data_IF_466354868659
#
_entry.id   IF_466354868659
#
_cell.length_a   1.000
_cell.length_b   1.000
_cell.length_c   1.000
_cell.angle_alpha   90.00
_cell.angle_beta   90.00
_cell.angle_gamma   90.00
#
_symmetry.space_group_name_H-M   'P 1'
#
loop_
_entity.id
_entity.type
_entity.pdbx_description
1 polymer ?
#
# COMPACT_ATOMS: atom_id res chain seq x y z
N UNK A 1 -24.37 -12.67 2.14
CA UNK A 1 -22.82 -12.89 2.14
C UNK A 1 -21.60 -11.49 2.30
N UNK A 2 -22.56 -10.66 0.88
CA UNK A 2 -21.31 -9.39 0.96
C UNK A 2 -21.24 -8.47 2.07
N UNK A 3 -22.20 -8.72 3.39
CA UNK A 3 -21.90 -7.51 4.23
C UNK A 3 -20.85 -7.85 4.84
N UNK A 4 -19.78 -8.86 4.76
CA UNK A 4 -19.41 -9.74 5.65
C UNK A 4 -17.99 -9.75 5.05
N UNK A 5 -17.76 -9.67 3.62
CA UNK A 5 -16.12 -9.26 3.19
C UNK A 5 -16.31 -7.59 2.91
N UNK A 6 -17.32 -6.44 3.49
CA UNK A 6 -16.98 -5.33 3.72
C UNK A 6 -16.78 -4.72 4.97
N UNK A 7 -17.17 -5.08 6.00
CA UNK A 7 -16.47 -5.62 7.64
C UNK A 7 -14.89 -5.76 7.54
N UNK A 8 -14.97 -6.87 7.45
CA UNK A 8 -13.40 -7.32 7.08
C UNK A 8 -12.67 -6.64 6.44
N UNK A 9 -12.56 -5.55 5.31
CA UNK A 9 -11.96 -4.97 4.66
C UNK A 9 -11.85 -3.81 5.35
N UNK A 10 -12.93 -3.55 6.02
CA UNK A 10 -12.78 -2.21 6.83
C UNK A 10 -12.22 -2.81 8.73
N UNK A 11 -12.36 -3.53 8.94
CA UNK A 11 -11.62 -4.44 10.09
C UNK A 11 -9.96 -4.44 10.15
N UNK A 12 -9.83 -4.78 8.83
CA UNK A 12 -7.99 -4.82 8.63
C UNK A 12 -7.14 -3.47 8.46
N UNK A 13 -8.36 -2.78 7.80
CA UNK A 13 -7.32 -1.46 7.55
C UNK A 13 -7.92 -1.05 9.02
N UNK A 14 -8.58 -0.74 9.75
CA UNK A 14 -8.64 -0.02 11.02
C UNK A 14 -7.12 -0.80 12.16
N UNK A 15 -6.73 -1.99 11.62
CA UNK A 15 -5.75 -2.53 12.23
C UNK A 15 -4.60 -1.87 11.87
N UNK A 16 -4.79 -1.64 10.26
CA UNK A 16 -3.46 -0.70 9.82
C UNK A 16 -3.33 0.43 10.29
N UNK A 17 -4.21 1.02 10.28
CA UNK A 17 -4.49 2.69 10.94
C UNK A 17 -3.97 2.77 12.31
N UNK A 18 -4.40 1.95 13.20
CA UNK A 18 -4.38 1.66 14.92
C UNK A 18 -2.49 1.82 15.22
N UNK A 19 -2.16 1.35 14.21
CA UNK A 19 -0.45 0.07 14.50
C UNK A 19 0.25 1.94 13.96
N UNK A 20 0.15 3.08 14.68
CA UNK A 20 1.39 4.16 15.19
C UNK A 20 2.38 3.19 14.52
N UNK A 21 3.13 3.97 13.44
CA UNK A 21 4.19 3.65 12.55
C UNK A 21 3.52 2.79 11.56
N UNK A 22 2.83 2.18 11.10
CA UNK A 22 2.72 1.68 9.84
C UNK A 22 1.98 2.63 8.86
N UNK A 23 2.92 2.60 7.35
CA UNK A 23 2.46 3.50 6.37
C UNK A 23 1.62 2.44 5.48
N UNK A 24 0.52 2.51 5.18
CA UNK A 24 -0.17 2.34 4.43
C UNK A 24 -0.40 2.42 3.20
N UNK A 25 -0.28 1.99 1.56
CA UNK A 25 -0.16 2.66 0.09
C UNK A 25 -1.08 1.52 -0.20
N UNK A 26 -1.95 2.72 -0.98
CA UNK A 26 -3.75 1.83 -1.68
C UNK A 26 -2.85 1.57 -2.88
N UNK A 27 -3.14 -0.01 -3.45
CA UNK A 27 -2.89 -0.16 -4.96
C UNK A 27 -3.51 -0.23 -5.62
N UNK A 28 -4.60 0.48 -6.45
CA UNK A 28 -5.41 0.32 -7.27
C UNK A 28 -5.29 -0.93 -7.80
N UNK A 29 -6.57 -1.77 -7.79
CA UNK A 29 -6.61 -3.62 -8.33
C UNK A 29 -6.92 -3.17 -9.57
N UNK A 30 -6.03 -3.46 -10.63
CA UNK A 30 -6.05 -4.07 -12.29
C UNK A 30 -4.47 -4.65 -12.58
N UNK A 31 -4.52 -5.69 -12.90
CA UNK A 31 -3.22 -6.41 -13.70
C UNK A 31 -2.03 -5.46 -13.72
N UNK A 32 -2.34 -4.38 -14.36
CA UNK A 32 -1.53 -3.67 -14.83
C UNK A 32 -0.87 -2.48 -13.78
N UNK A 33 -1.63 -2.07 -12.89
CA UNK A 33 -1.73 -0.94 -11.45
C UNK A 33 -0.51 -1.66 -10.30
N UNK A 34 -0.34 -2.70 -10.20
CA UNK A 34 0.10 -3.38 -9.60
C UNK A 34 1.97 -3.35 -9.59
N UNK A 35 2.29 -3.18 -11.21
CA UNK A 35 3.14 -3.57 -12.07
C UNK A 35 4.04 -2.23 -11.72
N UNK A 36 3.31 -1.25 -12.06
CA UNK A 36 3.80 0.22 -12.77
C UNK A 36 3.95 0.84 -11.17
N UNK A 37 3.29 0.64 -9.73
CA UNK A 37 3.55 0.86 -8.40
C UNK A 37 4.94 -0.03 -7.48
N UNK A 38 5.24 -1.19 -7.92
CA UNK A 38 6.23 -1.72 -7.87
C UNK A 38 7.84 -0.90 -8.34
N UNK A 39 7.68 -0.40 -9.72
CA UNK A 39 8.56 0.41 -10.20
C UNK A 39 8.84 1.47 -9.49
N UNK A 40 8.12 2.55 -9.30
CA UNK A 40 7.91 3.39 -8.96
C UNK A 40 8.51 3.69 -7.18
N UNK A 41 7.97 2.29 -6.40
CA UNK A 41 8.35 2.10 -5.20
C UNK A 41 9.88 2.04 -5.33
N UNK A 42 10.47 1.04 -6.57
CA UNK A 42 11.93 0.63 -6.43
C UNK A 42 12.49 1.83 -7.10
N UNK A 43 11.89 2.77 -7.83
CA UNK A 43 12.59 3.66 -8.28
C UNK A 43 12.93 5.01 -7.44
N UNK A 44 11.80 5.31 -6.73
CA UNK A 44 11.88 6.16 -4.88
C UNK A 44 12.84 6.02 -4.67
N UNK A 45 13.11 4.79 -4.30
CA UNK A 45 13.83 4.57 -3.12
C UNK A 45 15.50 4.34 -3.46
N UNK A 46 15.56 4.05 -4.41
CA UNK A 46 16.97 4.37 -5.29
C UNK A 46 17.01 5.57 -5.43
N UNK A 47 15.84 6.79 -6.00
CA UNK A 47 16.19 8.08 -5.87
C UNK A 47 16.71 8.58 -4.67
N UNK A 48 15.96 8.48 -3.67
CA UNK A 48 16.31 8.39 -2.37
C UNK A 48 17.38 8.25 -1.84
N UNK A 49 18.15 7.01 -1.97
CA UNK A 49 19.04 6.46 -1.37
C UNK A 49 20.66 7.04 -2.38
N UNK A 50 20.13 7.78 -3.73
CA UNK A 50 21.46 8.69 -4.48
C UNK A 50 20.93 10.18 -3.35
N UNK A 51 19.75 10.50 -3.32
CA UNK A 51 19.90 12.11 -2.70
C UNK A 51 20.30 12.33 -1.10
N UNK A 52 20.84 10.94 -0.44
CA UNK A 52 21.51 11.15 0.58
C UNK A 52 22.75 10.77 0.49
N UNK A 53 23.19 11.17 -0.25
CA UNK A 53 25.06 11.45 -0.52
C UNK A 53 25.18 13.43 -0.57
#
# INVERSE_FOLDING_TARGET
MDMVLVTQYFDTMKEIGAASKSSAVFIPHGPGAVRDVVSQIRDGLLQGSLSHQ
#
